data_IF_775188635644
#
_entry.id   IF_775188635644
#
_cell.length_a   1.000
_cell.length_b   1.000
_cell.length_c   1.000
_cell.angle_alpha   90.00
_cell.angle_beta   90.00
_cell.angle_gamma   90.00
#
_symmetry.space_group_name_H-M   'P 1'
#
loop_
_entity.id
_entity.type
_entity.pdbx_description
1 polymer ?
#
# COMPACT_ATOMS: atom_id res chain seq x y z
N UNK A 1 5.61 -88.45 13.57
CA UNK A 1 6.35 -87.32 13.18
C UNK A 1 5.67 -86.83 12.15
N UNK A 2 5.21 -85.15 12.53
CA UNK A 2 4.42 -84.69 11.28
C UNK A 2 5.50 -83.68 11.56
N UNK A 3 5.83 -82.97 9.53
CA UNK A 3 6.63 -82.53 9.30
C UNK A 3 6.11 -81.11 9.23
N UNK A 4 6.85 -79.87 9.77
CA UNK A 4 6.79 -78.84 10.35
C UNK A 4 6.99 -78.12 8.95
N UNK A 5 6.00 -77.35 8.30
CA UNK A 5 6.05 -76.38 6.77
C UNK A 5 6.56 -75.36 6.78
N UNK A 6 7.50 -74.73 7.06
CA UNK A 6 8.26 -73.31 7.34
C UNK A 6 7.53 -72.51 5.93
N UNK A 7 6.73 -72.02 6.32
CA UNK A 7 6.40 -70.67 5.07
C UNK A 7 7.35 -69.67 5.32
N UNK A 8 8.49 -69.52 4.25
CA UNK A 8 8.99 -68.73 4.35
C UNK A 8 7.92 -67.14 3.50
N UNK A 9 7.76 -66.26 3.90
CA UNK A 9 7.23 -65.06 3.78
C UNK A 9 8.46 -64.06 2.82
N UNK A 10 8.53 -64.14 1.59
CA UNK A 10 8.98 -62.68 0.92
C UNK A 10 8.42 -61.16 1.07
N UNK A 11 8.69 -60.91 2.04
CA UNK A 11 8.96 -59.25 1.89
C UNK A 11 9.53 -58.49 0.36
N UNK A 12 8.51 -58.35 -0.35
CA UNK A 12 9.20 -57.42 -1.50
C UNK A 12 8.91 -55.82 -0.90
N UNK A 13 10.54 -55.21 -1.08
CA UNK A 13 10.33 -53.63 -0.51
C UNK A 13 10.20 -53.53 -2.17
N UNK A 14 9.02 -52.80 -2.52
CA UNK A 14 8.92 -52.19 -3.76
C UNK A 14 9.84 -50.82 -3.37
N UNK A 15 11.63 -51.09 -4.11
CA UNK A 15 11.73 -49.78 -4.01
C UNK A 15 10.79 -48.34 -4.97
N UNK A 16 10.26 -47.34 -4.12
CA UNK A 16 9.96 -46.91 -4.98
C UNK A 16 11.19 -45.67 -5.38
N UNK A 17 11.27 -45.66 -6.41
CA UNK A 17 12.44 -45.17 -7.81
C UNK A 17 11.77 -43.58 -7.28
N UNK A 18 12.61 -42.82 -7.34
CA UNK A 18 12.11 -41.04 -7.28
C UNK A 18 12.53 -41.27 -9.07
N UNK A 19 11.33 -40.82 -9.52
CA UNK A 19 11.51 -40.96 -10.95
C UNK A 19 12.03 -39.15 -10.95
N UNK A 20 13.12 -39.43 -12.13
CA UNK A 20 14.09 -37.66 -12.39
C UNK A 20 12.82 -36.87 -13.38
N UNK A 21 12.40 -35.96 -12.68
CA UNK A 21 11.28 -35.07 -13.18
C UNK A 21 11.49 -35.05 -14.86
N UNK A 22 10.29 -34.97 -15.85
CA UNK A 22 10.97 -34.71 -17.20
C UNK A 22 10.96 -33.39 -17.37
N UNK A 23 10.84 -33.46 -18.70
CA UNK A 23 11.72 -31.75 -19.17
C UNK A 23 10.26 -30.90 -19.50
N UNK A 24 9.11 -31.88 -20.03
CA UNK A 24 7.66 -30.94 -19.22
C UNK A 24 7.12 -30.59 -18.14
N UNK A 25 7.76 -31.28 -17.11
CA UNK A 25 7.84 -30.28 -15.84
C UNK A 25 8.56 -29.05 -15.09
N UNK A 26 10.06 -29.44 -15.85
CA UNK A 26 10.81 -28.60 -15.64
C UNK A 26 10.13 -26.95 -16.37
N UNK A 27 9.69 -27.39 -17.23
CA UNK A 27 9.00 -26.48 -18.38
C UNK A 27 7.91 -25.57 -17.65
N UNK A 28 7.20 -26.37 -17.47
CA UNK A 28 6.03 -26.19 -16.01
C UNK A 28 6.33 -25.30 -14.95
N UNK A 29 7.25 -25.95 -14.94
CA UNK A 29 7.40 -24.96 -13.51
C UNK A 29 8.33 -23.88 -13.55
N UNK A 30 9.25 -23.47 -14.90
CA UNK A 30 9.50 -22.66 -15.19
C UNK A 30 8.48 -21.87 -15.54
N UNK A 31 7.27 -21.85 -16.26
CA UNK A 31 6.29 -21.05 -16.66
C UNK A 31 5.39 -20.23 -15.33
N UNK A 32 5.32 -21.64 -14.08
CA UNK A 32 5.17 -21.35 -13.19
C UNK A 32 5.88 -19.95 -12.33
N UNK A 33 6.81 -20.25 -11.92
CA UNK A 33 7.94 -19.36 -11.55
C UNK A 33 8.28 -17.83 -12.11
N UNK A 34 7.70 -18.08 -13.27
CA UNK A 34 7.71 -16.78 -13.97
C UNK A 34 6.55 -16.19 -13.96
N UNK A 35 5.43 -16.51 -13.65
CA UNK A 35 3.71 -16.17 -13.67
C UNK A 35 3.40 -15.99 -15.22
N UNK A 36 3.93 -16.33 -15.63
CA UNK A 36 2.87 -16.88 -17.31
C UNK A 36 1.42 -17.77 -17.20
N UNK A 37 0.71 -17.51 -18.01
CA UNK A 37 -0.78 -17.80 -18.24
C UNK A 37 -1.57 -17.51 -16.86
N UNK A 38 -1.42 -16.32 -16.14
CA UNK A 38 -2.06 -16.03 -14.94
C UNK A 38 -1.46 -17.07 -13.54
N UNK A 39 -0.41 -17.66 -13.64
CA UNK A 39 -0.16 -18.34 -12.55
C UNK A 39 0.77 -17.41 -11.87
N UNK A 40 0.31 -16.52 -11.71
CA UNK A 40 1.14 -15.21 -10.76
C UNK A 40 1.45 -15.76 -9.45
N UNK A 41 2.75 -15.54 -9.06
CA UNK A 41 3.28 -16.25 -7.91
C UNK A 41 4.25 -14.42 -7.50
N UNK A 42 4.11 -14.78 -6.46
CA UNK A 42 5.22 -13.56 -5.68
C UNK A 42 6.74 -14.68 -5.28
N UNK A 43 7.02 -15.54 -5.61
CA UNK A 43 8.02 -16.34 -5.31
C UNK A 43 9.01 -15.68 -5.56
N UNK A 44 9.52 -15.37 -6.93
CA UNK A 44 10.69 -14.95 -7.49
C UNK A 44 10.77 -13.04 -6.97
N UNK A 45 9.84 -12.45 -5.99
CA UNK A 45 10.72 -10.62 -5.37
C UNK A 45 10.91 -11.31 -4.16
N UNK A 46 11.27 -12.60 -3.74
CA UNK A 46 12.14 -12.66 -2.71
C UNK A 46 13.43 -13.39 -3.13
N UNK A 47 13.29 -14.83 -3.58
CA UNK A 47 14.01 -15.03 -3.74
C UNK A 47 14.75 -15.15 -5.49
N UNK A 48 14.83 -14.33 -6.54
CA UNK A 48 14.86 -13.72 -7.41
C UNK A 48 14.85 -14.26 -8.72
N UNK A 49 14.59 -13.83 -10.01
CA UNK A 49 13.47 -13.98 -11.21
C UNK A 49 14.52 -15.80 -11.44
N UNK A 50 15.58 -16.05 -11.38
CA UNK A 50 16.30 -17.17 -11.34
C UNK A 50 16.30 -18.25 -10.62
N UNK A 51 15.75 -17.74 -9.04
CA UNK A 51 16.03 -18.53 -7.96
C UNK A 51 17.41 -18.46 -7.51
N UNK A 52 17.81 -17.09 -7.74
CA UNK A 52 19.34 -16.44 -7.09
C UNK A 52 19.32 -16.27 -5.64
N UNK A 53 18.42 -15.71 -5.32
CA UNK A 53 18.18 -15.55 -4.08
C UNK A 53 18.68 -13.86 -4.39
N UNK A 54 18.35 -13.08 -2.92
CA UNK A 54 18.06 -11.48 -3.07
C UNK A 54 17.45 -11.11 -1.23
N UNK A 55 17.05 -10.89 -1.15
CA UNK A 55 16.00 -10.87 -0.13
C UNK A 55 15.92 -12.18 1.19
N UNK A 56 15.83 -13.35 -0.51
CA UNK A 56 15.78 -14.38 0.64
C UNK A 56 16.51 -15.57 -0.32
N UNK A 57 16.65 -16.59 0.84
CA UNK A 57 17.57 -17.44 0.40
C UNK A 57 17.73 -17.89 -1.07
N UNK A 58 18.94 -17.96 -1.84
CA UNK A 58 19.08 -18.69 -3.04
C UNK A 58 18.15 -20.03 -3.64
N UNK A 59 17.73 -20.41 -4.48
CA UNK A 59 16.69 -21.65 -4.39
C UNK A 59 17.29 -22.39 -5.64
N UNK A 60 18.09 -21.96 -6.78
CA UNK A 60 18.58 -22.55 -8.06
C UNK A 60 19.72 -23.53 -7.37
N UNK A 61 19.55 -24.72 -7.96
CA UNK A 61 20.30 -25.61 -7.82
C UNK A 61 20.28 -26.36 -6.65
N UNK A 62 18.92 -26.36 -6.02
CA UNK A 62 18.43 -26.71 -4.32
C UNK A 62 18.79 -27.91 -4.56
N UNK A 63 19.72 -28.62 -3.30
CA UNK A 63 19.21 -30.11 -3.46
C UNK A 63 18.32 -31.19 -2.85
N UNK A 64 16.98 -29.88 -2.11
CA UNK A 64 15.83 -30.50 -1.84
C UNK A 64 14.97 -31.27 -2.41
N UNK A 65 14.41 -32.05 -2.01
CA UNK A 65 13.55 -33.43 -2.87
C UNK A 65 12.08 -32.43 -2.68
N UNK A 66 11.32 -33.00 -4.00
CA UNK A 66 9.97 -32.19 -3.82
C UNK A 66 9.24 -31.99 -2.82
N UNK A 67 9.40 -32.99 -1.41
CA UNK A 67 8.64 -33.38 -0.63
C UNK A 67 8.75 -32.35 0.45
N UNK A 68 10.15 -32.35 0.35
CA UNK A 68 11.06 -31.80 1.64
C UNK A 68 10.81 -29.65 0.81
N UNK A 69 10.65 -29.45 -0.32
CA UNK A 69 10.55 -28.01 -0.95
C UNK A 69 9.09 -27.57 -0.80
N UNK A 70 7.86 -28.85 -0.76
CA UNK A 70 6.59 -28.68 -0.39
C UNK A 70 6.37 -28.64 0.96
N UNK A 71 6.59 -29.72 1.85
CA UNK A 71 6.68 -29.17 3.07
C UNK A 71 7.43 -27.46 3.31
N UNK A 72 8.35 -27.32 3.28
CA UNK A 72 8.89 -25.88 3.59
C UNK A 72 7.87 -24.96 3.26
N UNK A 73 7.27 -24.82 1.75
CA UNK A 73 6.03 -24.05 1.49
C UNK A 73 5.06 -23.52 2.26
N UNK A 74 4.31 -25.37 2.40
CA UNK A 74 3.54 -25.55 3.15
C UNK A 74 3.31 -24.66 4.40
N UNK A 75 4.46 -24.95 5.25
CA UNK A 75 4.59 -24.46 6.97
C UNK A 75 5.17 -23.23 6.87
N UNK A 76 5.48 -22.43 5.30
CA UNK A 76 6.31 -21.15 5.97
C UNK A 76 7.60 -21.40 6.65
N UNK A 77 8.58 -20.63 5.94
CA UNK A 77 10.49 -20.84 7.11
C UNK A 77 10.54 -19.22 7.23
N UNK A 78 11.39 -19.01 8.60
CA UNK A 78 11.23 -17.59 9.20
C UNK A 78 10.63 -16.78 8.77
N UNK A 79 10.68 -15.57 7.88
CA UNK A 79 9.82 -14.34 7.31
C UNK A 79 9.24 -15.03 6.11
N UNK A 80 9.33 -16.08 5.79
CA UNK A 80 8.53 -16.71 4.43
C UNK A 80 6.90 -17.23 5.10
N UNK A 81 6.12 -16.72 4.51
CA UNK A 81 4.66 -17.07 4.78
C UNK A 81 4.35 -18.84 4.56
N UNK A 82 3.00 -18.78 5.02
CA UNK A 82 2.71 -20.59 4.50
C UNK A 82 1.84 -20.80 3.60
N UNK A 83 1.94 -21.36 2.67
CA UNK A 83 1.03 -21.68 1.52
C UNK A 83 0.29 -21.83 1.69
N UNK A 84 -1.15 -22.54 1.29
CA UNK A 84 -2.52 -23.49 1.48
C UNK A 84 -2.77 -24.04 -0.11
N UNK A 85 -2.59 -25.14 -0.41
CA UNK A 85 -2.99 -25.52 -1.93
C UNK A 85 -4.36 -25.26 -2.13
N UNK A 86 -5.43 -25.12 -1.65
CA UNK A 86 -6.42 -24.48 -1.99
C UNK A 86 -6.86 -23.05 -3.03
N UNK A 87 -5.59 -22.13 -2.08
CA UNK A 87 -5.73 -21.02 -2.45
C UNK A 87 -4.41 -20.45 -3.21
N UNK A 88 -3.54 -21.32 -2.86
CA UNK A 88 -1.77 -21.02 -3.77
C UNK A 88 -1.59 -22.02 -4.91
N UNK A 89 -0.20 -22.23 -5.04
CA UNK A 89 -0.12 -23.54 -5.95
C UNK A 89 -0.12 -24.71 -4.57
N UNK A 90 -0.62 -25.44 -5.83
CA UNK A 90 -1.37 -27.35 -5.63
C UNK A 90 -0.20 -27.84 -5.65
N UNK A 91 0.05 -28.75 -4.68
CA UNK A 91 1.06 -29.73 -4.91
C UNK A 91 2.15 -30.11 -5.98
N UNK A 92 1.34 -30.62 -6.87
CA UNK A 92 1.74 -30.60 -8.53
C UNK A 92 2.72 -29.28 -8.75
N UNK A 93 1.63 -28.29 -8.99
CA UNK A 93 2.60 -27.03 -9.10
C UNK A 93 3.86 -26.79 -8.88
N UNK A 94 4.00 -27.19 -6.78
CA UNK A 94 4.91 -27.00 -6.23
C UNK A 94 5.93 -28.21 -6.65
N UNK A 95 6.02 -29.13 -7.24
CA UNK A 95 6.44 -30.17 -7.30
C UNK A 95 7.67 -29.43 -8.72
N UNK A 96 6.47 -29.29 -9.63
CA UNK A 96 7.26 -28.43 -11.13
C UNK A 96 8.17 -27.48 -10.97
N UNK A 97 8.03 -26.88 -10.01
CA UNK A 97 8.47 -25.96 -9.45
C UNK A 97 9.99 -25.86 -9.08
N UNK A 98 9.22 -27.04 -7.86
CA UNK A 98 11.16 -27.56 -7.18
C UNK A 98 11.83 -28.22 -8.91
N UNK A 99 11.39 -29.18 -9.44
CA UNK A 99 12.20 -29.35 -10.63
C UNK A 99 13.08 -28.63 -11.40
N UNK A 100 12.21 -27.40 -11.64
CA UNK A 100 12.52 -26.48 -12.47
C UNK A 100 13.54 -25.46 -12.02
N UNK A 101 13.69 -25.51 -10.64
CA UNK A 101 14.69 -24.92 -9.45
C UNK A 101 16.11 -25.37 -9.28
N UNK A 102 15.61 -27.11 -8.82
CA UNK A 102 16.77 -27.71 -8.80
C UNK A 102 17.86 -27.91 -10.21
N UNK A 103 16.68 -27.50 -11.36
CA UNK A 103 17.69 -27.94 -12.82
C UNK A 103 18.67 -26.75 -12.95
N UNK A 104 18.60 -25.59 -12.65
CA UNK A 104 19.40 -24.49 -13.00
C UNK A 104 20.65 -24.61 -12.60
N UNK A 105 21.60 -23.87 -12.83
CA UNK A 105 23.12 -23.97 -12.16
C UNK A 105 22.66 -23.47 -10.67
N UNK A 106 23.35 -23.70 -9.47
CA UNK A 106 23.62 -23.43 -8.32
C UNK A 106 24.34 -21.96 -8.83
N UNK A 107 23.45 -21.22 -7.72
CA UNK A 107 24.03 -19.33 -7.78
C UNK A 107 25.01 -19.01 -7.11
N UNK A 108 26.10 -18.27 -7.83
CA UNK A 108 27.44 -18.16 -7.16
C UNK A 108 27.06 -17.25 -5.56
N UNK A 109 25.94 -15.60 -6.15
CA UNK A 109 25.97 -15.19 -4.86
C UNK A 109 24.39 -14.46 -4.80
N UNK A 110 23.33 -14.66 -4.22
CA UNK A 110 22.23 -13.73 -4.29
C UNK A 110 22.77 -12.16 -5.26
N UNK A 111 21.41 -11.79 -5.86
CA UNK A 111 21.35 -10.31 -6.51
C UNK A 111 20.81 -9.36 -5.34
N UNK A 112 21.27 -8.80 -4.93
CA UNK A 112 20.89 -7.39 -4.88
C UNK A 112 20.14 -6.08 -4.86
N UNK A 113 19.59 -6.52 -6.14
CA UNK A 113 18.48 -6.06 -6.98
C UNK A 113 17.34 -6.53 -6.39
N UNK A 114 17.09 -7.62 -6.15
CA UNK A 114 15.84 -8.08 -5.49
C UNK A 114 15.10 -7.41 -4.35
N UNK A 115 15.99 -6.84 -3.22
CA UNK A 115 16.16 -6.28 -2.22
C UNK A 115 15.63 -5.01 -2.25
N UNK A 116 14.42 -4.83 -1.30
CA UNK A 116 13.62 -3.72 -1.67
C UNK A 116 14.51 -2.52 -0.78
N UNK A 117 15.26 -1.34 -1.24
CA UNK A 117 16.11 -0.78 -0.10
C UNK A 117 15.01 0.17 0.62
N UNK A 118 16.10 0.41 1.76
CA UNK A 118 15.58 1.07 2.54
C UNK A 118 16.02 2.51 3.04
N UNK A 119 14.41 3.26 2.74
CA UNK A 119 15.07 5.02 2.35
C UNK A 119 15.99 5.39 3.69
N UNK A 120 17.00 6.38 3.43
CA UNK A 120 17.79 7.02 4.75
C UNK A 120 17.28 7.12 5.52
N UNK A 121 16.21 8.16 5.59
CA UNK A 121 15.17 8.87 6.59
C UNK A 121 14.09 7.75 6.92
N UNK A 122 13.67 6.55 6.56
CA UNK A 122 12.67 5.62 6.70
C UNK A 122 12.51 5.71 8.73
N UNK A 123 11.73 5.89 9.28
CA UNK A 123 11.00 5.33 10.27
C UNK A 123 11.25 3.91 10.65
N UNK A 124 10.83 3.49 12.14
CA UNK A 124 11.33 2.57 12.61
C UNK A 124 10.66 1.48 11.99
N UNK A 125 8.87 1.99 11.79
CA UNK A 125 8.07 1.48 11.65
C UNK A 125 8.35 1.03 10.08
N UNK A 126 8.39 1.79 8.94
CA UNK A 126 8.88 1.66 7.67
C UNK A 126 10.22 0.52 7.67
N UNK A 127 11.34 0.84 8.60
CA UNK A 127 12.59 -0.13 8.62
C UNK A 127 12.22 -1.32 8.86
N UNK A 128 11.41 -1.90 9.63
CA UNK A 128 10.56 -2.90 10.40
C UNK A 128 9.75 -3.92 8.83
N UNK A 129 8.35 -2.66 8.39
CA UNK A 129 7.88 -3.28 7.19
C UNK A 129 8.93 -3.85 6.46
N UNK A 130 10.20 -3.20 5.82
CA UNK A 130 10.49 -3.97 4.59
C UNK A 130 11.39 -4.49 5.16
N UNK A 131 12.20 -4.72 6.08
CA UNK A 131 12.98 -6.16 6.83
C UNK A 131 11.97 -7.18 7.34
N UNK A 132 10.66 -6.91 7.01
CA UNK A 132 10.04 -7.90 7.32
C UNK A 132 9.56 -8.78 6.08
N UNK A 133 9.86 -8.24 4.58
CA UNK A 133 9.42 -8.43 3.70
C UNK A 133 8.15 -7.79 2.87
N UNK A 134 7.46 -7.13 3.76
CA UNK A 134 6.39 -6.80 3.20
C UNK A 134 6.46 -5.61 2.29
N UNK A 135 7.88 -5.37 1.34
CA UNK A 135 8.58 -4.08 1.09
C UNK A 135 8.88 -4.77 -0.57
N UNK A 136 8.57 -6.12 -0.11
CA UNK A 136 9.23 -6.75 -1.59
C UNK A 136 7.96 -6.99 -2.62
N UNK A 137 6.80 -6.88 -1.79
CA UNK A 137 5.27 -7.18 -2.91
C UNK A 137 5.00 -6.00 -2.75
N UNK A 138 5.04 -4.64 -1.52
CA UNK A 138 4.41 -3.65 -1.57
C UNK A 138 4.40 -2.76 -2.07
N UNK A 139 5.89 -2.82 -2.02
CA UNK A 139 7.13 -1.52 -2.50
C UNK A 139 7.01 -0.78 -1.01
N UNK A 140 8.43 0.49 -0.89
CA UNK A 140 8.71 0.58 0.14
C UNK A 140 7.70 1.39 1.36
N UNK A 141 6.92 2.04 0.55
CA UNK A 141 5.86 2.85 0.81
C UNK A 141 4.71 2.61 0.95
N UNK A 142 4.39 0.60 0.85
CA UNK A 142 2.98 0.22 0.52
C UNK A 142 2.02 0.70 -0.35
N UNK A 143 2.64 1.72 -1.46
CA UNK A 143 2.13 2.15 -2.40
C UNK A 143 1.34 1.20 -3.55
N UNK A 144 1.29 0.25 -3.77
CA UNK A 144 1.11 -0.94 -4.45
C UNK A 144 -0.57 -0.58 -4.54
N UNK A 145 -1.32 -0.15 -5.36
CA UNK A 145 -2.58 0.10 -4.69
C UNK A 145 -3.12 -1.36 -5.23
N UNK A 146 -3.01 -2.31 -5.97
CA UNK A 146 -3.82 -3.41 -6.17
C UNK A 146 -3.37 -4.28 -4.73
N UNK A 147 -2.69 -4.12 -3.72
CA UNK A 147 -2.05 -4.69 -2.73
C UNK A 147 -2.61 -4.38 -1.67
N UNK A 148 -2.77 -2.59 -1.25
CA UNK A 148 -2.98 -2.15 -0.47
C UNK A 148 -4.66 -1.86 -0.48
N UNK A 149 -5.67 -2.66 0.33
CA UNK A 149 -6.70 -2.01 0.91
C UNK A 149 -7.33 -0.94 0.74
N UNK A 150 -7.94 -0.07 -0.13
CA UNK A 150 -8.54 1.22 0.25
C UNK A 150 -8.48 1.26 1.44
N UNK A 151 -9.64 1.79 1.72
CA UNK A 151 -10.35 2.53 3.07
C UNK A 151 -9.55 1.67 4.15
N UNK A 152 -9.89 0.23 4.11
CA UNK A 152 -10.30 -1.14 5.19
C UNK A 152 -8.65 -1.19 5.79
N UNK A 153 -7.51 -0.64 5.63
CA UNK A 153 -6.06 -0.56 6.34
C UNK A 153 -6.14 0.48 7.59
N UNK A 154 -7.49 1.06 7.53
CA UNK A 154 -7.15 1.79 8.63
C UNK A 154 -7.87 1.21 10.00
N UNK A 155 -8.32 0.35 9.59
CA UNK A 155 -8.68 -0.86 10.97
C UNK A 155 -7.02 -2.11 11.13
N UNK A 156 -7.56 -2.23 12.57
CA UNK A 156 -5.96 -2.67 12.95
C UNK A 156 -6.46 -4.06 13.28
N UNK A 157 -7.95 -4.38 13.34
CA UNK A 157 -8.29 -5.74 13.30
C UNK A 157 -8.41 -6.51 11.59
N UNK A 158 -9.18 -5.92 11.01
CA UNK A 158 -8.94 -5.86 9.52
C UNK A 158 -7.64 -6.72 9.03
N UNK A 159 -6.31 -6.06 9.45
CA UNK A 159 -5.28 -5.36 9.14
C UNK A 159 -4.26 -7.06 9.35
N UNK A 160 -4.61 -6.99 10.70
CA UNK A 160 -4.03 -8.39 11.41
C UNK A 160 -4.93 -9.83 10.43
N UNK A 161 -6.14 -9.67 10.01
CA UNK A 161 -6.80 -11.00 9.59
C UNK A 161 -5.77 -10.80 8.28
N UNK A 162 -5.94 -10.07 7.44
CA UNK A 162 -5.08 -9.94 6.34
C UNK A 162 -3.51 -10.06 6.17
N UNK A 163 -2.82 -10.10 7.61
CA UNK A 163 -1.47 -10.93 7.27
C UNK A 163 -1.73 -12.70 8.23
N UNK A 164 -2.13 -12.71 8.76
CA UNK A 164 -2.32 -13.81 9.59
C UNK A 164 -3.13 -14.93 9.11
N UNK A 165 -4.42 -14.82 8.42
CA UNK A 165 -5.43 -15.66 8.01
C UNK A 165 -5.99 -14.79 6.60
N UNK A 166 -5.09 -14.51 6.23
CA UNK A 166 -5.07 -13.57 4.17
C UNK A 166 -5.76 -15.06 3.52
N UNK A 167 -5.46 -16.12 3.77
CA UNK A 167 -6.42 -17.17 3.02
C UNK A 167 -7.92 -17.34 3.07
N UNK A 168 -8.05 -16.93 3.83
CA UNK A 168 -9.39 -17.30 4.69
C UNK A 168 -10.22 -15.67 5.15
N UNK A 169 -9.84 -14.92 5.13
CA UNK A 169 -9.76 -13.36 5.45
C UNK A 169 -11.14 -13.43 4.66
N UNK A 170 -12.20 -12.96 5.26
CA UNK A 170 -13.66 -12.71 4.58
C UNK A 170 -13.60 -12.40 3.14
N UNK A 171 -12.68 -11.48 2.69
CA UNK A 171 -12.54 -10.28 1.76
C UNK A 171 -12.08 -11.93 0.68
N UNK A 172 -11.41 -12.60 0.95
CA UNK A 172 -10.17 -13.51 0.05
C UNK A 172 -11.10 -15.21 -0.01
N UNK A 173 -12.68 -15.38 0.48
CA UNK A 173 -13.25 -16.39 0.59
C UNK A 173 -13.59 -17.05 -0.82
N UNK A 174 -13.90 -16.31 -1.70
CA UNK A 174 -14.43 -16.96 -2.94
C UNK A 174 -12.84 -16.80 -4.17
N UNK A 175 -12.05 -16.13 -3.48
CA UNK A 175 -10.92 -16.28 -4.27
C UNK A 175 -9.91 -17.89 -4.51
N UNK A 176 -9.72 -17.57 -6.07
CA UNK A 176 -9.48 -19.14 -6.36
C UNK A 176 -7.86 -19.14 -6.60
N UNK A 177 -7.14 -17.99 -6.43
CA UNK A 177 -5.75 -17.62 -6.20
C UNK A 177 -5.26 -16.52 -5.43
N UNK A 178 -4.83 -16.55 -4.77
CA UNK A 178 -3.93 -15.63 -4.05
C UNK A 178 -2.81 -15.62 -4.06
N UNK A 179 -1.63 -14.71 -3.90
CA UNK A 179 -0.13 -14.16 -4.30
C UNK A 179 0.03 -14.37 -3.03
N UNK A 180 -0.23 -13.70 -1.92
CA UNK A 180 0.13 -13.98 -0.50
C UNK A 180 -0.29 -15.04 0.55
N UNK A 181 0.59 -16.01 0.99
CA UNK A 181 0.21 -16.72 2.31
C UNK A 181 0.21 -15.81 3.43
N UNK A 182 -0.02 -17.18 4.44
CA UNK A 182 -0.46 -16.74 5.86
C UNK A 182 0.91 -16.45 6.49
N UNK A 183 0.80 -15.73 7.31
CA UNK A 183 1.91 -15.60 8.26
C UNK A 183 1.57 -15.87 9.78
N UNK A 184 2.10 -16.68 10.51
CA UNK A 184 1.96 -17.44 11.73
C UNK A 184 2.05 -16.03 12.84
N UNK A 185 1.10 -16.03 13.83
CA UNK A 185 1.79 -15.10 14.90
C UNK A 185 3.41 -15.17 15.66
N UNK A 186 3.59 -16.06 15.34
CA UNK A 186 5.72 -16.48 16.27
C UNK A 186 6.19 -15.60 14.87
N UNK A 187 6.06 -15.48 13.72
CA UNK A 187 6.53 -15.09 12.53
C UNK A 187 6.61 -13.41 12.84
N UNK A 188 5.06 -13.06 12.40
CA UNK A 188 4.90 -11.67 13.27
C UNK A 188 3.88 -11.44 14.04
N UNK A 189 4.07 -10.86 15.10
CA UNK A 189 3.93 -10.82 16.50
C UNK A 189 2.69 -9.73 16.27
N UNK A 190 1.55 -9.81 17.37
CA UNK A 190 0.88 -8.71 17.32
C UNK A 190 1.80 -7.23 17.45
N UNK A 191 2.24 -6.97 18.57
CA UNK A 191 3.41 -5.42 18.24
C UNK A 191 3.98 -5.47 16.99
N UNK A 192 4.77 -6.69 16.39
CA UNK A 192 5.28 -6.04 14.94
C UNK A 192 4.13 -5.81 14.02
N UNK A 193 3.19 -5.92 14.46
CA UNK A 193 2.21 -5.78 13.02
C UNK A 193 1.44 -4.35 13.53
N UNK A 194 1.48 -3.71 14.73
CA UNK A 194 1.29 -2.70 15.04
C UNK A 194 1.89 -1.95 14.50
N UNK A 195 3.42 -2.34 15.08
CA UNK A 195 4.41 -1.44 14.51
C UNK A 195 3.93 -0.98 12.46
N UNK A 196 3.62 -1.77 12.11
CA UNK A 196 4.45 -2.14 10.37
C UNK A 196 2.76 -1.42 10.24
N UNK A 197 1.28 -1.32 10.83
CA UNK A 197 -0.28 -0.88 10.87
C UNK A 197 0.25 0.80 11.02
N UNK A 198 0.97 1.25 11.75
CA UNK A 198 0.96 2.37 12.35
C UNK A 198 2.26 3.02 10.79
N UNK A 199 2.70 2.54 10.46
CA UNK A 199 3.71 3.10 9.10
C UNK A 199 2.35 3.32 8.15
N UNK A 200 1.94 1.97 7.69
CA UNK A 200 1.02 2.20 7.06
C UNK A 200 -0.77 2.82 6.89
N UNK A 201 -1.14 2.89 8.01
CA UNK A 201 -2.37 3.39 8.23
C UNK A 201 -2.08 4.93 8.95
N UNK A 202 -1.06 5.07 9.46
CA UNK A 202 -1.01 6.60 10.30
C UNK A 202 0.20 7.52 9.30
N UNK A 203 1.66 7.24 9.33
CA UNK A 203 2.84 7.57 8.74
C UNK A 203 2.65 7.90 7.60
N UNK A 204 2.21 7.07 6.53
CA UNK A 204 1.77 7.48 5.35
C UNK A 204 0.71 8.08 4.90
N UNK A 205 -0.34 9.11 5.95
CA UNK A 205 -0.98 9.88 5.63
C UNK A 205 -1.56 9.33 4.53
N UNK A 206 -2.09 8.02 3.93
CA UNK A 206 -2.89 7.29 3.43
C UNK A 206 -4.08 7.35 3.92
N UNK A 207 -4.40 7.84 5.23
CA UNK A 207 -5.57 7.37 6.11
C UNK A 207 -6.08 8.50 7.16
N UNK A 208 -4.75 9.71 7.33
CA UNK A 208 -5.42 10.74 8.10
C UNK A 208 -5.66 12.06 6.98
N UNK A 209 -6.94 11.92 6.46
CA UNK A 209 -7.31 12.86 5.53
C UNK A 209 -6.67 14.19 6.10
N UNK A 210 -5.77 14.92 5.83
CA UNK A 210 -5.92 16.32 5.72
C UNK A 210 -7.26 16.70 4.73
N UNK A 211 -8.15 17.14 5.37
CA UNK A 211 -9.51 17.10 5.20
C UNK A 211 -9.93 18.94 5.58
N UNK A 212 -10.83 19.60 4.21
CA UNK A 212 -11.41 21.07 5.54
C UNK A 212 -12.38 21.27 4.01
N UNK A 213 -13.18 21.95 4.46
CA UNK A 213 -14.60 22.79 4.20
C UNK A 213 -14.63 24.09 4.27
N UNK A 214 -15.34 24.62 3.66
CA UNK A 214 -16.04 26.30 3.59
C UNK A 214 -17.14 25.94 3.96
N UNK A 215 -17.16 27.24 5.23
CA UNK A 215 -18.37 27.81 5.98
C UNK A 215 -19.78 28.86 4.77
N UNK A 216 -20.83 28.55 4.72
CA UNK A 216 -21.55 29.53 4.31
C UNK A 216 -20.71 31.10 4.01
N UNK A 217 -20.90 31.91 3.35
CA UNK A 217 -20.38 33.08 3.25
C UNK A 217 -21.22 34.38 4.13
N UNK A 218 -21.26 34.86 4.71
CA UNK A 218 -21.78 36.15 5.62
C UNK A 218 -21.11 37.58 4.84
N UNK A 219 -22.69 38.02 4.34
CA UNK A 219 -22.23 39.11 3.48
C UNK A 219 -22.20 40.30 4.49
N UNK A 220 -21.60 41.45 4.67
CA UNK A 220 -21.42 42.53 4.89
C UNK A 220 -20.96 43.96 4.17
N UNK A 221 -21.09 44.80 4.58
CA UNK A 221 -20.65 46.22 3.96
C UNK A 221 -19.27 46.35 3.07
N UNK A 222 -18.18 45.17 3.16
CA UNK A 222 -17.01 44.89 2.35
C UNK A 222 -17.22 43.90 1.49
N UNK A 223 -18.15 43.28 1.64
CA UNK A 223 -18.34 41.76 0.51
C UNK A 223 -18.39 41.08 1.36
N UNK A 224 -18.33 38.88 0.71
CA UNK A 224 -18.79 38.14 1.37
C UNK A 224 -17.38 37.43 2.30
N UNK A 225 -17.54 37.66 3.78
CA UNK A 225 -16.93 35.98 4.39
C UNK A 225 -16.99 35.36 4.21
N UNK A 226 -15.95 34.13 3.83
CA UNK A 226 -16.29 32.75 4.02
C UNK A 226 -15.42 32.50 5.10
N UNK A 227 -15.53 31.12 5.80
CA UNK A 227 -14.46 30.52 6.61
C UNK A 227 -13.98 29.18 5.97
N UNK A 228 -12.52 29.33 5.90
CA UNK A 228 -12.34 27.79 6.24
C UNK A 228 -11.80 27.19 6.76
N UNK A 229 -11.99 25.90 7.16
CA UNK A 229 -11.60 25.38 7.84
C UNK A 229 -10.41 24.03 7.29
N UNK A 230 -9.64 24.09 7.86
CA UNK A 230 -8.18 22.96 7.86
C UNK A 230 -7.83 22.37 8.63
N UNK A 231 -8.21 20.77 8.92
CA UNK A 231 -7.67 19.92 9.51
C UNK A 231 -6.85 18.50 9.30
N UNK A 232 -6.09 18.16 10.08
CA UNK A 232 -4.83 17.28 10.02
C UNK A 232 -6.19 15.77 11.43
N UNK A 233 -6.74 15.07 10.75
CA UNK A 233 -7.79 14.29 11.51
C UNK A 233 -6.72 13.09 11.96
N UNK A 234 -5.32 13.19 11.75
CA UNK A 234 -4.49 12.72 12.91
C UNK A 234 -4.57 12.35 14.58
N UNK A 235 -4.60 10.99 15.01
CA UNK A 235 -4.73 11.00 16.33
C UNK A 235 -3.20 11.84 17.02
N UNK A 236 -3.83 12.92 17.75
CA UNK A 236 -2.78 13.63 18.69
C UNK A 236 -1.33 12.94 19.10
N UNK A 237 0.37 13.43 18.23
CA UNK A 237 1.55 12.39 19.14
C UNK A 237 1.19 11.05 18.74
N UNK A 238 0.61 10.78 17.56
CA UNK A 238 0.61 9.45 16.73
C UNK A 238 0.48 9.60 15.03
N UNK A 239 0.27 10.66 14.60
CA UNK A 239 0.04 10.64 13.37
C UNK A 239 1.27 11.36 12.72
N UNK A 240 1.18 11.96 11.21
CA UNK A 240 2.26 12.57 10.55
C UNK A 240 1.60 13.85 10.43
N UNK A 241 2.57 14.91 10.72
CA UNK A 241 2.69 16.04 10.43
C UNK A 241 2.04 17.02 8.87
N UNK A 242 1.89 17.25 8.26
CA UNK A 242 1.35 17.77 7.08
C UNK A 242 2.56 19.06 6.86
N UNK A 243 3.70 19.30 6.19
CA UNK A 243 4.76 19.95 5.86
C UNK A 243 3.92 20.79 4.72
N UNK A 244 4.45 21.99 4.73
CA UNK A 244 4.39 22.88 3.17
C UNK A 244 2.83 22.69 3.12
N UNK A 245 2.09 23.10 3.83
CA UNK A 245 0.42 22.75 3.53
C UNK A 245 0.02 24.30 3.17
N UNK A 246 -0.81 24.25 1.42
CA UNK A 246 -1.00 25.15 1.12
C UNK A 246 -2.68 24.69 0.71
N UNK A 247 -3.43 26.08 0.45
CA UNK A 247 -5.10 25.92 0.26
C UNK A 247 -5.33 26.77 -0.77
N UNK A 248 -5.21 26.93 -2.09
CA UNK A 248 -5.55 27.33 -3.00
C UNK A 248 -7.10 27.28 -3.65
N UNK A 249 -7.98 28.59 -3.58
CA UNK A 249 -9.29 28.53 -3.97
C UNK A 249 -9.54 29.27 -4.94
N UNK A 250 -10.38 28.37 -5.66
CA UNK A 250 -10.59 28.96 -7.10
C UNK A 250 -11.71 30.74 -6.67
N UNK A 251 -11.28 31.28 -7.55
CA UNK A 251 -12.32 32.77 -8.14
C UNK A 251 -13.00 32.62 -8.66
N UNK A 252 -14.11 32.72 -8.52
CA UNK A 252 -15.20 32.66 -9.91
C UNK A 252 -14.94 34.14 -10.95
N UNK A 253 -14.66 33.48 -11.92
CA UNK A 253 -14.81 34.68 -13.18
C UNK A 253 -15.81 34.58 -13.90
N UNK A 254 -16.74 36.19 -14.05
CA UNK A 254 -17.60 36.52 -14.51
C UNK A 254 -17.25 36.91 -16.16
N UNK A 255 -17.92 37.50 -16.75
CA UNK A 255 -17.86 37.64 -18.03
C UNK A 255 -17.38 38.27 -18.10
N UNK A 256 -17.87 39.38 -17.29
CA UNK A 256 -17.37 41.29 -17.70
C UNK A 256 -16.48 41.15 -16.38
N UNK A 257 -15.57 42.58 -16.69
CA UNK A 257 -14.53 43.20 -15.55
C UNK A 257 -15.22 43.23 -13.98
N UNK A 258 -16.25 43.33 -14.06
CA UNK A 258 -16.65 44.18 -13.09
C UNK A 258 -17.84 42.83 -12.64
N UNK A 259 -17.35 41.40 -12.59
CA UNK A 259 -18.05 40.35 -12.26
C UNK A 259 -17.20 39.23 -11.94
N UNK A 260 -15.87 39.71 -11.71
CA UNK A 260 -14.56 39.37 -11.46
C UNK A 260 -15.03 39.29 -9.90
N UNK A 261 -15.05 37.96 -9.41
CA UNK A 261 -14.48 38.40 -7.82
C UNK A 261 -12.91 38.37 -7.21
N UNK A 262 -13.18 39.37 -6.47
CA UNK A 262 -12.01 40.28 -5.99
C UNK A 262 -11.58 39.72 -4.42
N UNK A 263 -10.50 39.41 -3.75
CA UNK A 263 -10.19 39.53 -2.32
C UNK A 263 -10.44 40.90 -1.91
N UNK A 264 -11.02 41.00 -1.32
CA UNK A 264 -10.67 42.04 -0.44
C UNK A 264 -10.01 42.49 1.25
N UNK A 265 -9.95 41.37 1.54
CA UNK A 265 -9.68 40.79 3.02
C UNK A 265 -9.71 39.24 3.17
N UNK A 266 -7.81 39.18 3.77
CA UNK A 266 -7.68 37.53 4.28
C UNK A 266 -7.29 37.73 5.60
N UNK A 267 -7.48 36.90 6.25
CA UNK A 267 -7.20 36.92 7.93
C UNK A 267 -5.67 36.45 7.80
N UNK A 268 -4.98 36.82 8.16
CA UNK A 268 -3.59 36.40 9.02
C UNK A 268 -3.21 35.05 9.16
N UNK A 269 -3.93 34.56 9.91
CA UNK A 269 -3.88 32.82 10.27
C UNK A 269 -3.79 31.76 8.94
N UNK A 270 -4.26 32.06 8.26
CA UNK A 270 -4.42 31.40 7.02
C UNK A 270 -3.41 31.62 5.98
N UNK A 271 -2.23 32.72 6.29
CA UNK A 271 -1.30 32.47 5.67
C UNK A 271 -1.44 33.24 4.18
N UNK A 272 -2.23 34.19 3.75
CA UNK A 272 -2.67 34.48 2.44
C UNK A 272 -1.28 34.71 1.60
N UNK A 273 -1.00 34.04 0.57
CA UNK A 273 0.29 34.90 -0.54
C UNK A 273 -0.32 35.81 -1.24
N UNK A 274 -2.12 35.82 -1.86
CA UNK A 274 -1.65 36.19 -2.96
C UNK A 274 -3.11 35.70 -3.96
N UNK A 275 -3.39 36.16 -5.07
CA UNK A 275 -3.81 35.87 -6.20
C UNK A 275 -3.49 35.39 -7.05
N UNK A 276 -3.23 34.51 -7.45
CA UNK A 276 -2.48 33.76 -8.49
C UNK A 276 -3.45 33.62 -10.09
N UNK A 277 -2.89 33.61 -11.11
CA UNK A 277 -3.81 33.70 -12.26
C UNK A 277 -2.80 32.39 -13.21
N UNK A 278 -3.56 31.53 -13.52
CA UNK A 278 -3.32 30.65 -14.59
C UNK A 278 -3.18 31.12 -15.57
N UNK A 279 -1.58 31.02 -16.25
CA UNK A 279 -1.33 31.88 -17.66
C UNK A 279 -2.08 30.99 -19.06
N UNK A 280 -2.70 29.86 -18.48
CA UNK A 280 -3.32 28.69 -19.44
C UNK A 280 -5.07 29.15 -19.84
N UNK A 281 -5.38 29.00 -18.57
CA UNK A 281 -6.75 28.81 -18.28
C UNK A 281 -7.17 30.89 -18.08
N UNK A 282 -6.77 31.62 -17.92
CA UNK A 282 -6.61 32.70 -16.73
C UNK A 282 -7.81 32.69 -16.24
N UNK A 283 -7.67 31.57 -15.12
CA UNK A 283 -8.51 31.31 -14.13
C UNK A 283 -7.84 32.10 -13.27
N UNK A 284 -8.36 32.93 -11.32
CA UNK A 284 -7.72 33.19 -10.81
C UNK A 284 -7.88 32.06 -9.71
N UNK A 285 -7.09 32.21 -8.71
CA UNK A 285 -7.07 31.49 -7.35
C UNK A 285 -6.95 32.46 -6.12
N UNK A 286 -7.21 32.49 -5.02
CA UNK A 286 -6.47 32.97 -3.77
C UNK A 286 -5.53 31.53 -3.14
N UNK A 287 -4.26 31.72 -3.16
CA UNK A 287 -3.22 30.75 -2.39
C UNK A 287 -3.17 30.91 -1.10
N UNK A 288 -3.30 30.20 0.30
CA UNK A 288 -3.09 30.41 1.28
C UNK A 288 -1.73 29.32 1.90
N UNK A 289 -0.87 29.71 2.39
CA UNK A 289 0.69 29.04 3.03
C UNK A 289 0.29 28.86 4.30
N UNK A 290 -0.71 27.68 4.83
CA UNK A 290 -0.55 27.49 5.73
C UNK A 290 0.96 27.24 6.69
N UNK A 291 1.56 25.99 6.28
CA UNK A 291 3.08 25.66 6.19
C UNK A 291 2.92 24.30 7.02
N UNK A 292 2.77 24.63 8.46
CA UNK A 292 2.45 23.20 8.90
C UNK A 292 1.32 23.18 10.09
N UNK A 293 0.76 21.36 9.47
CA UNK A 293 -0.32 21.24 10.35
C UNK A 293 0.06 19.72 10.87
N UNK A 294 0.34 19.80 12.62
CA UNK A 294 0.20 18.17 13.19
C UNK A 294 -0.89 17.61 13.12
N UNK A 295 -0.52 15.93 13.62
CA UNK A 295 -1.93 15.55 14.03
C UNK A 295 -2.72 16.04 14.69
N UNK A 296 -3.99 15.99 14.63
CA UNK A 296 -5.39 16.50 15.52
C UNK A 296 -5.26 17.79 15.60
N UNK A 297 -4.14 18.50 14.67
CA UNK A 297 -4.74 20.37 14.68
C UNK A 297 -5.22 20.60 13.19
N UNK A 298 -5.89 22.13 13.70
CA UNK A 298 -7.10 22.29 12.96
C UNK A 298 -6.92 24.11 13.08
N UNK A 299 -6.67 24.17 11.58
CA UNK A 299 -6.81 25.90 11.22
C UNK A 299 -8.05 26.51 10.64
N UNK A 300 -8.51 27.43 11.23
CA UNK A 300 -9.40 28.26 10.76
C UNK A 300 -9.14 29.41 10.28
N UNK A 301 -9.58 29.80 9.10
CA UNK A 301 -9.04 31.41 8.59
C UNK A 301 -10.10 31.73 7.96
N UNK A 302 -10.53 33.39 7.24
CA UNK A 302 -11.60 33.91 6.77
C UNK A 302 -10.67 34.75 5.48
N UNK A 303 -11.92 34.79 4.30
CA UNK A 303 -11.73 35.47 3.02
C UNK A 303 -13.03 36.16 2.79
N UNK A 304 -12.28 37.53 2.56
CA UNK A 304 -13.71 38.47 1.99
C UNK A 304 -13.46 38.60 0.76
N UNK A 305 -14.62 37.94 0.20
CA UNK A 305 -14.75 38.53 -1.36
C UNK A 305 -15.24 39.60 -1.90
N UNK A 306 -15.34 40.27 -3.07
CA UNK A 306 -16.36 41.10 -3.69
C UNK A 306 -16.63 40.86 -4.82
N UNK A 307 -17.45 41.78 -5.18
CA UNK A 307 -17.57 41.73 -6.94
C UNK A 307 -19.37 40.73 -6.96
N UNK A 308 -20.11 40.95 -8.52
CA UNK A 308 -20.82 39.51 -8.51
C UNK A 308 -20.88 38.24 -8.44
N UNK A 309 -19.75 37.83 -8.42
CA UNK A 309 -19.71 36.50 -7.96
C UNK A 309 -18.96 36.33 -6.45
N UNK A 310 -18.93 37.22 -5.39
CA UNK A 310 -18.51 36.95 -4.13
C UNK A 310 -20.02 36.51 -3.55
N UNK A 311 -20.95 36.37 -3.63
CA UNK A 311 -22.19 35.54 -2.99
C UNK A 311 -22.64 34.28 -3.89
N UNK A 312 -22.00 34.12 -4.96
CA UNK A 312 -21.82 32.49 -5.38
C UNK A 312 -21.28 31.11 -4.82
N UNK A 313 -20.80 31.46 -3.63
CA UNK A 313 -19.89 31.00 -2.92
C UNK A 313 -18.45 30.34 -3.33
N UNK A 314 -17.85 29.76 -2.55
CA UNK A 314 -16.27 28.70 -3.14
C UNK A 314 -17.02 27.96 -4.16
N UNK A 315 -16.60 26.95 -5.06
CA UNK A 315 -17.70 25.60 -5.30
C UNK A 315 -16.80 24.90 -4.84
N UNK A 316 -15.22 24.91 -5.39
CA UNK A 316 -13.94 23.80 -4.89
C UNK A 316 -12.68 24.08 -5.02
N UNK A 317 -12.08 23.79 -4.03
CA UNK A 317 -10.81 23.95 -3.56
C UNK A 317 -9.95 22.88 -3.74
N UNK A 318 -8.68 22.88 -3.13
CA UNK A 318 -7.53 21.86 -3.55
C UNK A 318 -6.87 22.56 -1.86
N UNK A 319 -6.52 21.34 -1.28
CA UNK A 319 -5.42 21.42 -0.57
C UNK A 319 -4.30 20.69 -0.85
N UNK A 320 -3.27 21.42 -0.49
CA UNK A 320 -1.80 20.35 -0.73
C UNK A 320 -0.82 20.31 0.49
N UNK A 321 -0.10 19.09 0.21
CA UNK A 321 1.12 19.14 1.37
C UNK A 321 1.97 18.30 1.12
N UNK A 322 3.35 18.36 1.27
CA UNK A 322 4.29 17.35 1.32
C UNK A 322 4.94 17.09 2.73
N UNK A 323 5.17 15.56 2.69
CA UNK A 323 5.85 15.02 3.80
C UNK A 323 7.38 14.22 3.38
N UNK A 324 8.50 15.26 3.59
CA UNK A 324 9.90 15.28 3.35
C UNK A 324 9.69 13.81 3.79
N UNK A 325 10.52 12.79 2.61
CA UNK A 325 11.12 11.46 2.13
C UNK A 325 9.84 10.49 2.23
N UNK A 326 8.57 11.07 2.78
CA UNK A 326 7.21 10.14 2.88
C UNK A 326 6.44 10.50 1.35
N UNK A 327 6.82 11.54 0.38
CA UNK A 327 5.79 11.64 -0.69
C UNK A 327 5.14 13.03 -0.35
N UNK A 328 4.08 13.27 -1.45
CA UNK A 328 3.06 14.67 -1.32
C UNK A 328 1.77 14.34 -1.22
N UNK A 329 0.76 14.88 -0.53
CA UNK A 329 -0.53 15.00 -0.71
C UNK A 329 -1.24 15.68 -1.52
N UNK A 330 -2.69 15.35 -1.81
CA UNK A 330 -3.50 16.43 -2.29
C UNK A 330 -4.86 16.01 -1.96
N UNK A 331 -5.44 16.59 -1.03
CA UNK A 331 -7.34 16.41 -1.31
C UNK A 331 -7.59 17.68 -1.52
N UNK A 332 -9.82 17.33 -2.05
CA UNK A 332 -10.08 18.38 -2.04
C UNK A 332 -10.27 19.03 -0.54
N UNK A 333 -10.82 20.46 -0.79
CA UNK A 333 -11.40 21.45 -0.33
C UNK A 333 -12.99 21.12 -0.55
N UNK A 334 -13.68 20.66 0.40
CA UNK A 334 -15.21 20.85 0.24
C UNK A 334 -15.56 22.38 0.22
N UNK A 335 -15.88 22.53 -1.11
CA UNK A 335 -16.65 23.73 -1.86
C UNK A 335 -18.04 24.15 -0.84
N UNK A 336 -18.30 25.85 -1.05
CA UNK A 336 -20.08 25.51 -0.82
C UNK A 336 -20.56 26.68 -2.06
N UNK A 337 -21.50 26.01 -2.69
CA UNK A 337 -22.06 26.76 -3.74
C UNK A 337 -23.66 27.14 -2.92
N UNK A 338 -23.78 28.59 -3.13
CA UNK A 338 -25.43 29.52 -3.10
C UNK A 338 -25.87 29.31 -4.38
N UNK A 339 -26.92 28.73 -3.93
CA UNK A 339 -27.77 28.75 -5.53
C UNK A 339 -27.84 30.93 -5.30
N UNK A 340 -27.71 30.72 -7.06
CA UNK A 340 -27.89 32.51 -7.77
C UNK A 340 -29.23 32.32 -7.89
N UNK A 341 -30.25 33.12 -7.03
CA UNK A 341 -31.12 34.20 -6.78
C UNK A 341 -32.36 33.27 -5.76
N UNK A 342 -31.73 33.99 -4.09
CA UNK A 342 -32.75 34.52 -3.61
C UNK A 342 -32.67 35.94 -3.41
#
# INVERSE_FOLDING_TARGET
>A
MTPIRIALLLLSVTLIQAQTPGASDIQAGRDIWQGYFNLENDCKLCHGVQGEGGFAKPLAGHPLTAAQFIATVRKGAGIMPAFVPDKNLNDQQLTQVSAYLASLPKAAQPSTLWQTPIPPLATPAQKLMISMGCGQCHGPIMANPRRTAGGRGADFEWFKQEVWEHTTAPGHANARHLRMGNFSKQQVSEGTLMEIWRFFAVEQGLRVPINGDVSAGVSGPSGTAYTINVNNGGLPGKGLTAEYLTVTLPLLKGRDPEETTTVVAATTGGGFTGVHRDPISNSQAAEFEIGRLAPGEKRTFTITLSGKGANAGIPRGIIKWERPLLGNGATDLIGISVPVGQ
#
